data_IF_440066328053
#
_entry.id   IF_440066328053
#
_cell.length_a   1.000
_cell.length_b   1.000
_cell.length_c   1.000
_cell.angle_alpha   90.00
_cell.angle_beta   90.00
_cell.angle_gamma   90.00
#
_symmetry.space_group_name_H-M   'P 1'
#
loop_
_entity.id
_entity.type
_entity.pdbx_description
1 polymer ?
#
# COMPACT_ATOMS: atom_id res chain seq x y z
N UNK A 1 -3.87 -4.12 -30.98
CA UNK A 1 -4.82 -3.18 -30.27
C UNK A 1 -3.52 -2.46 -29.83
N UNK A 2 -3.29 -1.46 -29.71
CA UNK A 2 -2.77 -0.58 -29.16
C UNK A 2 -2.77 -0.66 -27.81
N UNK A 3 -2.24 -0.85 -26.70
CA UNK A 3 -2.33 -0.92 -25.12
C UNK A 3 -1.81 0.76 -25.29
N UNK A 4 -2.63 1.09 -24.41
CA UNK A 4 -2.37 2.91 -23.98
C UNK A 4 -1.08 3.16 -23.20
N UNK A 5 -0.37 3.86 -23.35
CA UNK A 5 0.86 4.13 -22.45
C UNK A 5 0.80 4.00 -20.80
N UNK A 6 -0.35 4.33 -20.40
CA UNK A 6 -0.75 4.06 -18.96
C UNK A 6 -1.19 2.90 -18.90
N UNK A 7 -1.67 2.00 -19.28
CA UNK A 7 -1.68 0.56 -19.45
C UNK A 7 -0.12 -0.14 -19.08
N UNK A 8 0.20 -0.12 -19.86
CA UNK A 8 1.52 -0.48 -19.84
C UNK A 8 2.28 -0.19 -18.53
N UNK A 9 2.33 1.33 -18.15
CA UNK A 9 3.02 1.88 -17.11
C UNK A 9 2.10 1.08 -15.50
N UNK A 10 0.86 0.72 -15.52
CA UNK A 10 0.25 -0.21 -14.64
C UNK A 10 0.87 -1.69 -14.38
N UNK A 11 1.03 -1.96 -15.85
CA UNK A 11 1.54 -3.61 -15.78
C UNK A 11 3.04 -3.60 -15.48
N UNK A 12 3.14 -2.50 -16.09
CA UNK A 12 5.00 -2.37 -15.30
C UNK A 12 5.51 -2.35 -14.07
N UNK A 13 4.29 -1.42 -13.44
CA UNK A 13 4.59 -1.25 -11.95
C UNK A 13 4.09 -2.60 -11.14
N UNK A 14 3.28 -3.15 -11.42
CA UNK A 14 2.58 -4.46 -10.57
C UNK A 14 3.60 -5.49 -10.80
N UNK A 15 4.57 -5.74 -12.25
CA UNK A 15 5.59 -6.79 -12.50
C UNK A 15 6.63 -6.34 -11.28
N UNK A 16 6.97 -5.01 -10.87
CA UNK A 16 8.02 -5.08 -10.64
C UNK A 16 7.97 -4.86 -9.18
N UNK A 17 6.56 -4.97 -8.39
CA UNK A 17 6.44 -4.63 -7.42
C UNK A 17 6.51 -6.33 -6.85
N UNK A 18 5.74 -7.21 -7.44
CA UNK A 18 6.42 -8.48 -7.27
C UNK A 18 7.54 -9.00 -7.20
N UNK A 19 8.37 -8.71 -7.96
CA UNK A 19 9.78 -9.04 -8.05
C UNK A 19 10.23 -8.24 -6.78
N UNK A 20 10.04 -7.23 -6.20
CA UNK A 20 10.63 -6.45 -5.37
C UNK A 20 9.79 -7.20 -3.54
N UNK A 21 8.49 -7.71 -4.11
CA UNK A 21 8.16 -8.82 -2.68
C UNK A 21 8.78 -10.46 -2.79
N UNK A 22 9.02 -10.56 -3.91
CA UNK A 22 9.17 -12.10 -3.91
C UNK A 22 9.78 -12.93 -2.81
N UNK A 23 10.85 -12.02 -1.76
CA UNK A 23 11.79 -12.26 -0.96
C UNK A 23 10.88 -12.15 0.11
N UNK A 24 9.47 -11.44 0.55
CA UNK A 24 8.67 -11.35 1.63
C UNK A 24 7.52 -11.83 1.72
N UNK A 25 7.00 -12.91 2.55
CA UNK A 25 5.90 -13.54 2.41
C UNK A 25 4.72 -12.92 2.44
N UNK A 26 3.05 -12.75 2.32
CA UNK A 26 2.20 -12.03 2.28
C UNK A 26 1.75 -10.83 1.40
N UNK A 27 3.21 -10.31 1.45
CA UNK A 27 2.67 -8.88 0.25
C UNK A 27 2.32 -9.14 -1.16
N UNK A 28 2.35 -10.82 -1.61
CA UNK A 28 2.33 -10.90 -3.28
C UNK A 28 0.42 -10.40 -3.23
N UNK A 29 -0.06 -11.09 -2.06
CA UNK A 29 -1.96 -11.38 -2.13
C UNK A 29 -2.11 -9.68 -1.61
N UNK A 30 -1.27 -8.88 -0.69
CA UNK A 30 -2.10 -8.29 -0.96
C UNK A 30 -1.71 -6.97 -1.94
N UNK A 31 -0.46 -7.14 -2.66
CA UNK A 31 -0.63 -6.09 -4.19
C UNK A 31 -1.39 -6.78 -4.72
N UNK A 32 -2.04 -8.06 -5.04
CA UNK A 32 -3.38 -8.44 -5.94
C UNK A 32 -4.52 -8.08 -5.75
N UNK A 33 -4.79 -7.80 -4.39
CA UNK A 33 -6.37 -7.27 -3.78
C UNK A 33 -5.79 -5.65 -3.99
N UNK A 34 -5.01 -5.43 -3.84
CA UNK A 34 -4.93 -3.49 -4.08
C UNK A 34 -5.29 -3.34 -5.49
N UNK A 35 -4.12 -4.34 -6.52
CA UNK A 35 -4.87 -3.84 -7.77
C UNK A 35 -5.95 -4.63 -8.12
N UNK A 36 -6.62 -5.54 -7.73
CA UNK A 36 -8.20 -5.67 -8.16
C UNK A 36 -8.82 -4.66 -7.66
N UNK A 37 -9.00 -4.25 -6.53
CA UNK A 37 -9.74 -3.06 -5.83
C UNK A 37 -9.60 -2.11 -6.77
N UNK A 38 -8.71 -1.68 -7.30
CA UNK A 38 -8.71 -0.36 -8.34
C UNK A 38 -9.03 -0.91 -9.65
N UNK A 39 -9.54 -2.08 -10.37
CA UNK A 39 -10.40 -2.42 -11.39
C UNK A 39 -11.15 -1.52 -11.78
N UNK A 40 -11.98 -1.35 -10.04
CA UNK A 40 -13.62 -0.68 -10.25
C UNK A 40 -13.27 0.60 -10.86
N UNK A 41 -12.41 0.86 -11.16
CA UNK A 41 -12.15 2.58 -11.23
C UNK A 41 -11.97 2.66 -12.90
N UNK A 42 -12.64 3.61 -13.22
CA UNK A 42 -13.39 3.69 -14.98
C UNK A 42 -11.84 4.14 -15.66
N UNK A 43 -11.73 3.65 -16.51
CA UNK A 43 -10.34 3.64 -17.66
C UNK A 43 -10.21 5.45 -17.68
N UNK A 44 -11.38 5.75 -17.83
CA UNK A 44 -11.52 7.81 -18.08
C UNK A 44 -11.21 8.44 -17.39
N UNK A 45 -11.00 7.88 -16.22
CA UNK A 45 -10.36 8.99 -14.87
C UNK A 45 -8.80 8.93 -14.93
N UNK A 46 -8.32 9.34 -15.43
CA UNK A 46 -6.70 9.41 -15.95
C UNK A 46 -6.22 9.97 -14.65
N UNK A 47 -6.61 10.95 -14.49
CA UNK A 47 -5.89 11.76 -13.17
C UNK A 47 -6.01 10.46 -11.77
N UNK A 48 -6.87 9.97 -11.64
CA UNK A 48 -6.98 9.11 -10.52
C UNK A 48 -6.29 7.88 -11.04
N UNK A 49 -6.19 6.98 -11.89
CA UNK A 49 -4.45 6.07 -12.37
C UNK A 49 -3.41 6.68 -12.24
N UNK A 50 -3.36 7.91 -12.52
CA UNK A 50 -1.76 8.33 -12.73
C UNK A 50 -1.81 8.65 -11.12
N UNK A 51 -2.32 9.19 -10.28
CA UNK A 51 -2.19 9.56 -8.92
C UNK A 51 -1.97 8.07 -8.20
N UNK A 52 -2.65 6.94 -8.56
CA UNK A 52 -2.46 5.59 -7.81
C UNK A 52 -1.23 5.28 -8.70
N UNK A 53 -0.67 5.25 -9.82
CA UNK A 53 0.75 4.91 -10.56
C UNK A 53 1.83 5.30 -9.56
N UNK A 54 1.56 7.12 -9.22
CA UNK A 54 2.98 7.98 -9.07
C UNK A 54 2.90 7.64 -7.43
N UNK A 55 2.14 7.07 -6.64
CA UNK A 55 2.30 6.43 -5.13
C UNK A 55 3.01 4.87 -5.32
N UNK A 56 2.01 4.10 -6.17
CA UNK A 56 2.87 3.13 -6.65
C UNK A 56 4.06 2.80 -6.24
N UNK A 57 5.37 4.16 -7.46
CA UNK A 57 6.24 3.79 -8.15
C UNK A 57 7.04 4.52 -6.66
N UNK A 58 6.41 5.14 -6.05
CA UNK A 58 7.21 5.98 -4.60
C UNK A 58 7.43 4.79 -3.79
N UNK A 59 6.41 3.89 -3.51
CA UNK A 59 6.57 2.74 -2.76
C UNK A 59 7.43 1.54 -2.95
N UNK A 60 7.18 1.49 -4.15
CA UNK A 60 8.24 0.58 -5.22
C UNK A 60 10.04 0.54 -4.86
N UNK A 61 10.22 2.21 -4.73
CA UNK A 61 11.39 2.42 -4.82
C UNK A 61 11.81 2.84 -3.40
N UNK A 62 11.28 2.51 -2.45
CA UNK A 62 11.00 2.31 -0.81
C UNK A 62 11.65 1.11 -0.11
N UNK A 63 10.58 0.03 -1.25
CA UNK A 63 10.65 -1.32 -1.09
C UNK A 63 12.19 -1.89 -1.77
N UNK A 64 12.79 -1.21 -2.70
CA UNK A 64 13.67 -1.75 -3.24
C UNK A 64 15.06 -1.20 -2.40
N UNK A 65 15.17 0.37 -1.55
CA UNK A 65 15.88 0.56 -0.88
C UNK A 65 15.92 -0.25 0.45
N UNK A 66 15.34 -0.90 0.85
CA UNK A 66 15.49 -2.20 2.04
C UNK A 66 14.37 -1.57 3.41
N UNK A 67 13.90 -0.06 3.23
CA UNK A 67 13.60 0.41 4.66
C UNK A 67 12.47 -0.49 5.01
N UNK A 68 11.03 -1.20 4.07
CA UNK A 68 10.05 -1.19 4.25
C UNK A 68 9.70 -2.19 5.12
N UNK A 69 9.18 -3.02 5.92
CA UNK A 69 8.61 -3.70 6.94
C UNK A 69 7.30 -3.49 6.58
N UNK A 70 6.37 -2.67 6.29
CA UNK A 70 5.12 -2.70 5.47
C UNK A 70 4.51 -1.80 4.10
N UNK A 71 3.91 -2.50 3.51
CA UNK A 71 3.23 -1.72 2.34
C UNK A 71 1.87 -1.20 3.09
N UNK A 72 1.92 0.17 3.03
CA UNK A 72 0.95 1.04 2.87
C UNK A 72 -0.52 1.03 2.32
N UNK A 73 -1.59 1.77 1.87
CA UNK A 73 -2.66 1.49 0.69
C UNK A 73 -2.48 2.15 -0.15
N UNK A 74 -2.81 1.96 -1.43
CA UNK A 74 -2.27 2.55 -2.72
C UNK A 74 -3.09 4.10 -2.91
N UNK A 75 -4.35 4.04 -2.32
CA UNK A 75 -5.23 5.38 -2.15
C UNK A 75 -5.38 5.78 -0.47
N UNK A 76 -5.65 7.14 -0.43
CA UNK A 76 -6.47 7.86 0.71
C UNK A 76 -7.73 7.52 0.37
N UNK A 77 -8.68 6.65 1.21
CA UNK A 77 -9.66 6.58 1.64
C UNK A 77 -10.26 8.31 0.88
N UNK A 78 -11.05 8.99 0.26
CA UNK A 78 -11.21 9.60 0.21
C UNK A 78 -12.53 9.63 0.96
N UNK A 79 -12.53 10.60 2.20
CA UNK A 79 -12.79 10.88 3.26
C UNK A 79 -14.74 11.36 2.42
N UNK A 80 -15.31 10.07 2.48
CA UNK A 80 -17.18 10.71 2.41
C UNK A 80 -17.26 11.07 3.87
N UNK A 81 -17.35 12.29 3.75
CA UNK A 81 -17.89 13.36 4.63
C UNK A 81 -19.13 12.62 5.35
N UNK A 82 -19.21 11.80 6.33
CA UNK A 82 -19.86 11.87 7.59
C UNK A 82 -20.00 9.82 8.11
N UNK A 83 -18.71 9.72 9.31
CA UNK A 83 -19.41 8.73 9.84
C UNK A 83 -17.95 9.28 11.55
N UNK A 84 -18.03 9.58 12.49
CA UNK A 84 -17.50 9.33 13.86
C UNK A 84 -17.54 8.04 14.22
N UNK A 85 -16.83 7.04 14.33
CA UNK A 85 -17.01 6.10 14.96
C UNK A 85 -15.67 4.86 15.19
N UNK A 86 -15.13 4.96 16.60
CA UNK A 86 -13.91 4.02 16.88
C UNK A 86 -14.16 2.57 15.76
N UNK A 87 -12.55 2.60 15.93
CA UNK A 87 -11.82 1.06 16.51
C UNK A 87 -10.77 1.07 16.68
N UNK A 88 -10.19 1.09 17.67
CA UNK A 88 -8.33 0.65 18.44
C UNK A 88 -8.46 -0.45 17.33
N UNK A 89 -6.75 -0.76 17.53
CA UNK A 89 -5.74 -1.39 18.10
C UNK A 89 -4.65 -2.37 17.04
N UNK A 90 -3.21 -2.46 17.70
CA UNK A 90 -2.57 -3.18 17.56
C UNK A 90 -1.29 -2.66 18.24
N UNK A 91 -0.61 -2.18 19.28
CA UNK A 91 0.45 -3.14 20.04
C UNK A 91 1.41 -3.39 19.53
N UNK A 92 2.66 -2.89 19.70
CA UNK A 92 3.73 -3.17 19.87
C UNK A 92 4.58 -2.65 21.00
N UNK A 93 4.99 -4.06 21.68
CA UNK A 93 5.64 -4.18 22.88
C UNK A 93 7.10 -3.13 22.92
N UNK A 94 7.35 -2.30 24.08
CA UNK A 94 8.94 -2.26 24.52
C UNK A 94 9.08 -2.03 26.28
N UNK A 95 9.47 -3.45 26.73
CA UNK A 95 10.55 -3.80 28.36
C UNK A 95 11.06 -2.18 28.21
N UNK A 96 10.76 -2.10 29.44
CA UNK A 96 11.90 -1.05 30.39
C UNK A 96 10.86 -1.36 31.86
N UNK A 97 11.71 -2.48 32.54
CA UNK A 97 12.14 -2.35 33.68
C UNK A 97 12.27 -1.86 35.39
N UNK A 98 12.03 -2.59 36.24
CA UNK A 98 12.07 -2.06 37.56
C UNK A 98 10.86 -2.04 38.72
N UNK A 99 11.18 -2.86 39.72
CA UNK A 99 9.95 -3.27 41.06
C UNK A 99 10.95 -2.49 42.36
N UNK A 100 9.75 -1.63 42.35
CA UNK A 100 10.30 -1.46 43.77
C UNK A 100 8.97 -0.66 44.36
N UNK A 101 8.09 -0.33 45.24
CA UNK A 101 8.23 -0.76 46.54
C UNK A 101 7.59 -0.68 47.81
N UNK A 102 6.94 -0.73 48.84
CA UNK A 102 6.65 -0.14 49.73
C UNK A 102 5.22 1.40 49.15
N UNK A 103 3.70 1.27 50.15
CA UNK A 103 3.59 1.35 51.73
C UNK A 103 2.12 1.12 51.44
#
# INVERSE_FOLDING_TARGET
MVHSKLQLEVLSLYRQLLRATRNKPGFKSYICDEFRRNMTIPRTNILQIEHIIRNGKKKLDLLKRQEVQSLGVFYKETDNLNTPAATSTTTTTTTTSGPQGRH
#
